data_IF_475444810880
#
_entry.id   IF_475444810880
#
_cell.length_a   1.000
_cell.length_b   1.000
_cell.length_c   1.000
_cell.angle_alpha   90.00
_cell.angle_beta   90.00
_cell.angle_gamma   90.00
#
_symmetry.space_group_name_H-M   'P 1'
#
loop_
_entity.id
_entity.type
_entity.pdbx_description
1 polymer ?
#
# COMPACT_ATOMS: atom_id res chain seq x y z
N UNK A 1 -13.29 31.27 -10.24
CA UNK A 1 -14.45 30.02 -10.50
C UNK A 1 -13.14 28.27 -9.81
N UNK A 2 -14.07 28.13 -8.69
CA UNK A 2 -13.40 26.99 -8.14
C UNK A 2 -14.53 25.86 -8.24
N UNK A 3 -13.55 24.83 -8.94
CA UNK A 3 -14.75 23.70 -9.78
C UNK A 3 -14.59 22.95 -7.83
N UNK A 4 -16.17 22.77 -7.60
CA UNK A 4 -16.29 21.67 -6.63
C UNK A 4 -16.30 20.86 -7.22
N UNK A 5 -15.02 19.53 -7.28
CA UNK A 5 -15.02 18.52 -7.18
C UNK A 5 -15.57 17.49 -6.40
N UNK A 6 -17.14 17.83 -5.98
CA UNK A 6 -17.62 16.52 -5.09
C UNK A 6 -18.58 15.97 -6.20
N UNK A 7 -17.76 14.63 -6.96
CA UNK A 7 -18.28 14.00 -7.69
C UNK A 7 -17.87 12.32 -7.28
N UNK A 8 -18.80 11.76 -6.53
CA UNK A 8 -18.81 10.35 -6.22
C UNK A 8 -17.87 9.94 -5.67
N UNK A 9 -17.24 10.36 -4.49
CA UNK A 9 -16.28 9.17 -3.70
C UNK A 9 -16.38 8.18 -3.46
N UNK A 10 -17.37 7.83 -2.92
CA UNK A 10 -18.07 6.73 -2.59
C UNK A 10 -18.11 6.21 -3.64
N UNK A 11 -18.66 5.86 -4.60
CA UNK A 11 -18.55 5.00 -5.57
C UNK A 11 -17.14 4.58 -6.15
N UNK A 12 -16.80 5.31 -6.39
CA UNK A 12 -14.60 4.75 -6.74
C UNK A 12 -14.17 4.18 -5.77
N UNK A 13 -14.09 4.55 -4.13
CA UNK A 13 -14.00 3.44 -3.05
C UNK A 13 -14.66 2.31 -3.24
N UNK A 14 -15.90 2.17 -3.85
CA UNK A 14 -16.55 0.76 -3.74
C UNK A 14 -16.00 -0.16 -4.85
N UNK A 15 -15.74 0.60 -6.19
CA UNK A 15 -15.02 -0.36 -7.37
C UNK A 15 -13.34 -0.77 -7.03
N UNK A 16 -12.82 -0.06 -6.12
CA UNK A 16 -11.95 -0.15 -5.83
C UNK A 16 -11.55 -1.26 -4.66
N UNK A 17 -12.44 -1.15 -3.72
CA UNK A 17 -12.52 -2.42 -2.41
C UNK A 17 -13.22 -3.53 -3.26
N UNK A 18 -13.85 -4.14 -4.39
CA UNK A 18 -14.47 -4.66 -5.27
C UNK A 18 -13.27 -5.15 -6.74
N UNK A 19 -12.70 -4.22 -6.68
CA UNK A 19 -11.11 -4.69 -7.72
C UNK A 19 -10.15 -5.31 -7.04
N UNK A 20 -10.00 -4.80 -5.77
CA UNK A 20 -9.36 -5.41 -4.85
C UNK A 20 -9.54 -7.20 -4.39
N UNK A 21 -10.92 -6.67 -4.29
CA UNK A 21 -11.33 -8.61 -4.01
C UNK A 21 -11.59 -9.33 -4.79
N UNK A 22 -11.36 -9.09 -6.33
CA UNK A 22 -11.29 -9.64 -7.54
C UNK A 22 -10.09 -10.04 -7.56
N UNK A 23 -8.78 -9.16 -7.34
CA UNK A 23 -7.60 -9.63 -7.46
C UNK A 23 -6.94 -11.08 -6.73
N UNK A 24 -7.42 -10.56 -5.31
CA UNK A 24 -7.01 -11.66 -3.76
C UNK A 24 -7.86 -12.85 -4.41
N UNK A 25 -9.20 -13.01 -4.93
CA UNK A 25 -9.86 -14.00 -6.10
C UNK A 25 -9.13 -14.79 -6.94
N UNK A 26 -8.41 -14.03 -7.51
CA UNK A 26 -8.08 -14.37 -8.95
C UNK A 26 -8.77 -14.31 -9.93
N UNK A 27 -9.62 -13.61 -9.78
CA UNK A 27 -10.68 -13.66 -10.99
C UNK A 27 -10.77 -12.65 -11.69
N UNK A 28 -9.26 -11.62 -11.70
CA UNK A 28 -9.04 -10.84 -13.23
C UNK A 28 -8.73 -11.41 -14.05
N UNK A 29 -8.58 -11.38 -15.24
CA UNK A 29 -8.24 -12.47 -16.14
C UNK A 29 -9.65 -13.04 -17.26
N UNK A 30 -8.91 -12.71 -18.66
CA UNK A 30 -9.56 -13.96 -19.94
C UNK A 30 -10.04 -15.71 -19.47
N UNK A 31 -10.63 -16.59 -19.21
CA UNK A 31 -10.69 -17.39 -18.70
C UNK A 31 -9.78 -18.74 -19.63
N UNK A 32 -8.70 -18.26 -20.52
CA UNK A 32 -8.16 -18.71 -21.27
C UNK A 32 -6.52 -18.41 -21.60
N UNK A 33 -5.96 -17.07 -20.80
CA UNK A 33 -4.43 -17.11 -20.57
C UNK A 33 -3.78 -17.04 -19.72
N UNK A 34 -3.91 -17.34 -18.50
CA UNK A 34 -3.11 -17.54 -17.25
C UNK A 34 -2.80 -16.63 -16.69
N UNK A 35 -3.12 -15.39 -16.92
CA UNK A 35 -2.03 -13.90 -16.87
C UNK A 35 -3.64 -13.28 -16.89
N UNK A 36 -2.67 -12.55 -16.74
CA UNK A 36 -4.24 -10.79 -16.06
C UNK A 36 -3.67 -9.58 -16.17
N UNK A 37 -3.65 -8.55 -17.09
CA UNK A 37 -3.00 -7.66 -17.42
C UNK A 37 -4.15 -7.03 -16.50
N UNK A 38 -3.44 -6.20 -15.00
CA UNK A 38 -3.93 -5.09 -14.48
C UNK A 38 -3.22 -3.49 -15.17
N UNK A 39 -4.47 -2.79 -15.81
CA UNK A 39 -4.08 -1.24 -15.57
C UNK A 39 -4.15 -0.62 -14.58
N UNK A 40 -3.22 0.28 -14.04
CA UNK A 40 -2.95 1.19 -12.48
C UNK A 40 -3.21 1.87 -13.08
N UNK A 41 -4.24 3.38 -12.36
CA UNK A 41 -3.71 4.70 -12.64
C UNK A 41 -2.24 5.08 -12.03
N UNK A 42 -2.18 6.14 -13.38
CA UNK A 42 -0.57 6.51 -13.06
C UNK A 42 -0.13 7.33 -11.93
N UNK A 43 -1.49 8.04 -11.33
CA UNK A 43 -1.76 8.73 -10.04
C UNK A 43 -1.45 7.96 -9.03
N UNK A 44 -1.86 6.30 -8.93
CA UNK A 44 -1.83 5.28 -7.73
C UNK A 44 -0.65 4.76 -7.81
N UNK A 45 -0.10 4.56 -8.75
CA UNK A 45 1.50 3.54 -9.08
C UNK A 45 2.41 4.62 -8.34
N UNK A 46 3.08 4.11 -6.93
CA UNK A 46 4.16 4.39 -6.50
C UNK A 46 5.25 3.99 -7.10
N UNK A 47 5.80 5.18 -7.62
CA UNK A 47 7.43 4.53 -8.81
C UNK A 47 8.51 4.74 -7.84
N UNK A 48 8.60 3.42 -7.50
CA UNK A 48 10.41 3.10 -6.81
C UNK A 48 11.21 3.45 -8.35
N UNK A 49 12.33 4.39 -7.47
CA UNK A 49 13.68 3.99 -8.48
C UNK A 49 15.00 3.11 -7.47
N UNK A 50 14.42 2.50 -6.66
CA UNK A 50 15.71 2.07 -5.60
C UNK A 50 14.69 0.77 -4.69
N UNK A 51 14.71 1.34 -3.88
CA UNK A 51 14.60 -0.03 -2.13
C UNK A 51 12.52 0.39 -2.16
N UNK A 52 12.19 -0.55 -2.75
CA UNK A 52 10.77 -0.71 -3.27
C UNK A 52 9.99 -1.10 -1.54
N UNK A 53 10.68 -1.47 -0.84
CA UNK A 53 10.15 -1.88 0.51
C UNK A 53 9.98 -0.01 1.29
N UNK A 54 11.49 0.61 1.47
CA UNK A 54 11.39 1.92 1.84
C UNK A 54 10.59 3.04 0.92
N UNK A 55 10.46 2.42 -0.43
CA UNK A 55 9.46 3.42 -0.99
C UNK A 55 8.20 3.41 -0.91
N UNK A 56 7.72 2.18 0.00
CA UNK A 56 6.28 1.82 0.13
C UNK A 56 5.99 2.22 1.44
N UNK A 57 7.30 2.41 2.76
CA UNK A 57 6.96 2.30 3.94
C UNK A 57 7.00 3.82 4.30
N UNK A 58 8.14 4.37 3.55
CA UNK A 58 7.74 5.78 3.56
C UNK A 58 6.55 6.76 3.11
N UNK A 59 5.67 5.98 2.25
CA UNK A 59 4.47 6.55 1.82
C UNK A 59 3.40 5.99 2.99
N UNK A 60 3.26 5.36 2.81
CA UNK A 60 2.38 4.56 4.58
C UNK A 60 2.59 5.45 5.55
N UNK A 61 3.55 5.17 6.08
CA UNK A 61 3.94 5.93 7.47
C UNK A 61 5.36 6.90 7.13
N UNK A 62 4.33 8.00 6.82
CA UNK A 62 4.73 9.06 6.79
C UNK A 62 5.15 9.58 8.22
N UNK A 63 6.45 10.20 8.57
CA UNK A 63 6.93 10.48 9.77
C UNK A 63 6.92 9.44 10.65
N UNK A 64 7.61 8.41 10.36
CA UNK A 64 7.55 7.31 11.59
C UNK A 64 7.90 7.32 12.55
N UNK A 65 9.49 7.81 12.77
CA UNK A 65 10.33 8.37 14.14
C UNK A 65 9.25 9.43 15.30
N UNK A 66 8.30 10.22 14.42
CA UNK A 66 7.49 10.85 15.55
C UNK A 66 5.97 10.24 15.82
N UNK A 67 6.08 8.93 15.78
CA UNK A 67 4.78 8.21 15.88
C UNK A 67 5.31 7.18 16.43
N UNK A 68 6.10 6.84 17.06
CA UNK A 68 6.63 5.17 18.08
C UNK A 68 5.66 5.47 18.74
N UNK A 69 5.60 6.42 19.98
CA UNK A 69 4.56 6.14 21.13
C UNK A 69 2.91 6.29 21.19
N UNK A 70 2.91 6.51 19.26
CA UNK A 70 1.51 6.61 19.35
C UNK A 70 0.84 5.06 18.43
N UNK A 71 0.04 4.45 19.19
CA UNK A 71 -0.64 3.19 18.81
C UNK A 71 -1.60 3.72 17.72
N UNK A 72 -2.24 4.96 17.62
CA UNK A 72 -3.37 5.26 16.95
C UNK A 72 -2.75 5.57 15.47
N UNK A 73 -1.77 5.92 15.31
CA UNK A 73 -0.98 6.19 13.94
C UNK A 73 -0.77 4.95 13.52
N UNK A 74 -0.41 3.79 13.83
CA UNK A 74 -0.90 2.54 13.17
C UNK A 74 -1.79 2.01 12.91
N UNK A 75 -3.07 2.15 13.51
CA UNK A 75 -3.91 1.49 13.10
C UNK A 75 -5.28 1.43 11.77
N UNK A 76 -4.56 2.72 11.24
CA UNK A 76 -5.20 2.95 9.94
C UNK A 76 -4.49 2.60 8.55
N UNK A 77 -3.00 2.22 9.25
CA UNK A 77 -2.26 1.72 7.98
C UNK A 77 -1.85 -0.20 7.74
N UNK A 78 -1.85 -0.25 6.69
CA UNK A 78 -2.17 -1.19 6.01
C UNK A 78 -0.77 -1.84 5.28
N UNK A 79 0.40 -2.80 4.82
CA UNK A 79 1.13 -2.91 3.84
C UNK A 79 0.62 -4.30 3.38
N UNK A 80 0.35 -4.03 2.57
CA UNK A 80 -0.11 -5.53 1.48
C UNK A 80 1.01 -6.13 0.46
N UNK A 81 1.52 -7.02 0.68
CA UNK A 81 2.95 -7.76 -0.52
C UNK A 81 2.58 -9.49 -0.87
N UNK A 82 2.78 -8.84 -2.35
CA UNK A 82 2.23 -10.73 -2.92
C UNK A 82 2.67 -11.94 -2.60
N UNK A 83 3.52 -11.79 -1.86
CA UNK A 83 4.49 -12.82 -1.37
C UNK A 83 5.10 -12.75 0.10
N UNK A 84 5.01 -14.08 0.82
CA UNK A 84 5.59 -14.48 2.62
C UNK A 84 6.99 -13.87 2.40
N UNK A 85 7.70 -14.58 1.32
CA UNK A 85 9.04 -13.77 1.32
C UNK A 85 9.39 -12.05 1.32
N UNK A 86 8.51 -11.02 0.87
CA UNK A 86 8.42 -9.61 0.57
C UNK A 86 7.76 -9.39 1.79
N UNK A 87 7.07 -10.19 2.55
CA UNK A 87 6.31 -9.71 3.79
C UNK A 87 7.23 -9.63 5.08
N UNK A 88 8.35 -11.33 5.15
CA UNK A 88 9.39 -11.12 6.28
C UNK A 88 9.76 -9.81 5.70
N UNK A 89 10.76 -9.81 4.64
CA UNK A 89 11.33 -8.89 4.48
C UNK A 89 11.20 -7.52 4.56
N UNK A 90 9.59 -7.04 4.95
CA UNK A 90 9.30 -5.77 4.69
C UNK A 90 9.17 -5.36 6.44
N UNK A 91 8.26 -6.86 7.07
CA UNK A 91 8.33 -6.94 8.35
C UNK A 91 10.00 -6.93 8.96
N UNK A 92 10.95 -7.26 8.65
CA UNK A 92 12.13 -6.92 9.39
C UNK A 92 12.31 -5.40 9.06
N UNK A 93 12.33 -5.07 7.91
CA UNK A 93 12.79 -3.20 7.73
C UNK A 93 11.82 -2.86 8.67
N UNK A 94 10.66 -3.05 8.82
CA UNK A 94 9.68 -1.81 9.96
C UNK A 94 10.06 -2.19 11.63
N UNK A 95 10.88 -3.46 11.86
CA UNK A 95 11.36 -3.63 13.06
C UNK A 95 12.56 -3.39 13.13
N UNK A 96 13.27 -3.66 11.70
CA UNK A 96 14.67 -2.40 12.43
C UNK A 96 14.25 -0.68 12.47
N UNK A 97 13.44 -0.05 12.30
CA UNK A 97 13.12 1.19 12.00
C UNK A 97 13.29 1.40 13.64
N UNK A 98 12.29 0.46 14.38
CA UNK A 98 12.00 0.68 15.90
C UNK A 98 12.91 0.24 16.81
N UNK A 99 13.94 -0.43 16.03
CA UNK A 99 15.18 -1.04 16.66
C UNK A 99 16.58 0.03 16.83
N UNK A 100 16.52 1.31 15.94
CA UNK A 100 17.77 1.98 15.21
C UNK A 100 17.86 3.01 16.81
N UNK A 101 16.68 3.32 17.05
CA UNK A 101 16.28 4.45 18.53
C UNK A 101 16.82 3.90 19.67
N UNK A 102 17.14 2.61 20.07
CA UNK A 102 17.57 2.25 21.28
C UNK A 102 18.77 2.49 22.13
N UNK A 103 19.25 2.93 20.53
CA UNK A 103 21.01 3.81 20.63
C UNK A 103 20.72 5.12 20.97
N UNK A 104 20.72 5.70 21.89
CA UNK A 104 21.48 6.89 22.54
C UNK A 104 22.07 7.03 23.77
#
# INVERSE_FOLDING_TARGET
MMYSFTFNHLDETKAFDEWIVKIVDGNIGDPNDGEAEIEFLEDVVVRSIGDHIHSVVSIVYLSFENHLDDQSYFQDKAILVPTNEEFDATNDYILGLMKDEGKT
#
